data_IF_677035601208
#
_entry.id   IF_677035601208
#
_cell.length_a   1.000
_cell.length_b   1.000
_cell.length_c   1.000
_cell.angle_alpha   90.00
_cell.angle_beta   90.00
_cell.angle_gamma   90.00
#
_symmetry.space_group_name_H-M   'P 1'
#
loop_
_entity.id
_entity.type
_entity.pdbx_description
1 polymer ?
#
# COMPACT_ATOMS: atom_id res chain seq x y z
N UNK A 1 -7.60 24.60 9.98
CA UNK A 1 -6.24 24.17 9.30
C UNK A 1 -5.95 22.72 9.27
N UNK A 2 -5.72 22.11 8.15
CA UNK A 2 -5.88 20.86 8.18
C UNK A 2 -4.59 20.03 8.51
N UNK A 3 -4.69 19.47 9.73
CA UNK A 3 -3.87 19.34 10.17
C UNK A 3 -2.70 18.05 9.31
N UNK A 4 -1.51 18.49 9.35
CA UNK A 4 -0.91 17.55 8.53
C UNK A 4 0.08 16.66 9.09
N UNK A 5 -0.09 15.63 8.89
CA UNK A 5 0.68 14.16 9.61
C UNK A 5 1.17 13.15 9.22
N UNK A 6 2.42 12.83 9.31
CA UNK A 6 3.27 11.70 8.54
C UNK A 6 2.11 10.15 8.83
N UNK A 7 2.15 9.81 7.28
CA UNK A 7 1.76 8.81 6.98
C UNK A 7 2.66 7.90 6.51
N UNK A 8 2.73 7.02 6.91
CA UNK A 8 3.30 5.25 6.25
C UNK A 8 2.49 4.66 5.45
N UNK A 9 2.85 4.53 4.25
CA UNK A 9 2.28 3.93 3.15
C UNK A 9 2.97 2.52 2.42
N UNK A 10 2.22 1.27 2.58
CA UNK A 10 3.32 0.11 2.39
C UNK A 10 2.28 -1.12 1.73
N UNK A 11 3.35 -1.80 1.50
CA UNK A 11 2.25 -2.84 0.36
C UNK A 11 2.79 -4.44 1.23
N UNK A 12 1.84 -4.77 1.34
CA UNK A 12 1.54 -6.12 1.84
C UNK A 12 2.35 -7.07 0.77
N UNK A 13 3.89 -7.85 1.13
CA UNK A 13 4.70 -8.73 0.74
C UNK A 13 4.30 -10.16 0.15
N UNK A 14 2.92 -10.43 0.80
CA UNK A 14 1.93 -11.88 0.36
C UNK A 14 1.17 -11.37 -0.77
N UNK A 15 0.32 -10.29 -1.32
CA UNK A 15 -0.53 -10.39 -1.71
C UNK A 15 -0.37 -8.84 -2.82
N UNK A 16 0.85 -8.31 -2.65
CA UNK A 16 1.10 -6.74 -3.02
C UNK A 16 0.17 -5.56 -2.80
N UNK A 17 -1.20 -5.99 -1.60
CA UNK A 17 -2.02 -4.81 -1.60
C UNK A 17 -1.39 -4.04 -0.74
N UNK A 18 -1.59 -2.36 -1.06
CA UNK A 18 -1.22 -1.53 -0.50
C UNK A 18 -1.94 -0.92 0.71
N UNK A 19 -1.98 -0.64 2.05
CA UNK A 19 -1.94 -0.29 3.38
C UNK A 19 -1.09 1.20 3.53
N UNK A 20 -1.80 1.96 4.57
CA UNK A 20 -1.23 3.24 5.21
C UNK A 20 -1.74 3.40 6.62
N UNK A 21 -0.79 3.93 7.11
CA UNK A 21 -1.06 4.19 8.75
C UNK A 21 -0.26 5.22 8.99
N UNK A 22 -1.04 6.42 10.42
CA UNK A 22 -0.26 7.48 10.61
C UNK A 22 0.50 7.16 12.02
N UNK A 23 0.08 5.71 12.02
CA UNK A 23 1.14 5.44 13.64
C UNK A 23 2.03 4.22 13.17
N UNK A 24 3.55 4.51 14.44
CA UNK A 24 3.90 3.38 13.83
C UNK A 24 4.02 1.80 14.23
N UNK A 25 3.84 1.19 13.38
CA UNK A 25 3.44 -0.34 13.52
C UNK A 25 4.95 -1.51 13.48
N UNK A 26 4.58 -2.32 13.65
CA UNK A 26 5.98 -3.65 13.62
C UNK A 26 5.09 -4.53 12.61
N UNK A 27 4.05 -5.12 12.67
CA UNK A 27 3.22 -6.20 12.22
C UNK A 27 1.91 -5.41 11.95
N UNK A 28 1.29 -5.87 10.74
CA UNK A 28 0.01 -5.41 9.98
C UNK A 28 -0.53 -7.40 9.75
N UNK A 29 -2.19 -7.34 10.07
CA UNK A 29 -2.57 -8.50 9.01
C UNK A 29 -3.20 -7.68 7.88
N UNK A 30 -3.30 -8.72 6.74
CA UNK A 30 -3.87 -7.86 5.73
C UNK A 30 -4.66 -8.51 5.54
N UNK A 31 -5.68 -7.39 4.88
CA UNK A 31 -7.18 -8.02 4.90
C UNK A 31 -8.00 -9.20 3.92
N UNK A 32 -6.93 -8.67 2.92
CA UNK A 32 -7.20 -9.01 1.39
C UNK A 32 -6.63 -10.59 1.41
N UNK A 33 -5.22 -11.09 2.06
CA UNK A 33 -4.78 -12.64 2.19
C UNK A 33 -5.06 -13.25 3.12
N UNK A 34 -5.41 -12.18 4.54
CA UNK A 34 -6.15 -12.50 5.92
C UNK A 34 -4.21 -13.23 6.41
N UNK A 35 -3.42 -13.33 5.54
CA UNK A 35 -1.60 -13.01 6.37
C UNK A 35 -1.32 -11.89 7.06
N UNK A 36 -0.57 -12.22 8.17
CA UNK A 36 0.57 -11.52 9.23
C UNK A 36 1.42 -11.22 8.31
N UNK A 37 2.00 -9.89 8.93
CA UNK A 37 2.94 -9.08 7.80
C UNK A 37 3.83 -8.20 8.52
N UNK A 38 5.15 -8.73 8.91
CA UNK A 38 6.07 -7.17 9.06
C UNK A 38 6.33 -6.30 8.27
N UNK A 39 5.87 -5.18 9.39
CA UNK A 39 6.18 -3.97 8.66
C UNK A 39 7.88 -3.59 8.25
N UNK A 40 9.08 -4.25 8.80
CA UNK A 40 9.98 -4.11 8.34
C UNK A 40 10.38 -4.36 7.33
N UNK A 41 9.43 -5.64 6.48
CA UNK A 41 10.09 -6.52 5.21
C UNK A 41 8.92 -6.08 3.78
N UNK A 42 8.07 -5.16 4.61
CA UNK A 42 7.49 -4.45 3.51
C UNK A 42 7.88 -3.03 2.68
N UNK A 43 7.84 -3.10 1.54
CA UNK A 43 8.03 -2.29 0.34
C UNK A 43 7.25 -0.75 0.94
N UNK A 44 7.76 0.23 1.38
CA UNK A 44 7.23 1.19 1.97
C UNK A 44 7.60 2.66 2.05
N UNK A 45 7.02 3.58 1.98
CA UNK A 45 7.36 5.01 2.24
C UNK A 45 6.90 6.02 2.80
N UNK A 46 7.00 6.81 3.63
CA UNK A 46 6.62 7.86 4.63
C UNK A 46 5.77 9.27 3.62
N UNK A 47 4.52 9.96 3.78
CA UNK A 47 4.68 11.26 3.46
C UNK A 47 4.38 11.77 4.03
N UNK A 48 4.38 13.55 4.42
CA UNK A 48 3.48 14.57 5.59
C UNK A 48 2.21 14.48 4.87
N UNK A 49 1.21 14.68 5.24
CA UNK A 49 -0.10 15.13 4.30
C UNK A 49 -1.15 15.00 5.20
N UNK A 50 -2.27 15.68 4.97
CA UNK A 50 -3.54 15.67 5.07
C UNK A 50 -4.62 13.86 5.46
N UNK A 51 -5.47 14.02 6.20
CA UNK A 51 -6.20 12.57 5.97
C UNK A 51 -6.67 12.27 4.66
N UNK A 52 -6.78 13.38 3.93
CA UNK A 52 -7.95 13.49 2.84
C UNK A 52 -6.82 13.19 1.69
N UNK A 53 -5.86 13.64 1.17
CA UNK A 53 -4.66 13.33 0.98
C UNK A 53 -4.04 11.69 1.07
N UNK A 54 -3.96 11.69 2.06
CA UNK A 54 -3.62 9.99 2.29
C UNK A 54 -4.74 9.22 1.95
N UNK A 55 -5.67 8.98 1.84
CA UNK A 55 -6.71 8.74 0.65
C UNK A 55 -7.24 8.92 -0.56
N UNK A 56 -6.57 9.63 -0.71
CA UNK A 56 -6.68 10.16 -2.43
C UNK A 56 -5.12 9.10 -2.76
N UNK A 57 -4.09 9.27 -2.41
CA UNK A 57 -2.48 8.68 -2.44
C UNK A 57 -3.13 6.60 -2.52
N UNK A 58 -3.20 6.44 -1.49
CA UNK A 58 -3.45 5.24 -1.31
C UNK A 58 -4.33 4.45 -2.36
N UNK A 59 -5.48 5.42 -2.99
CA UNK A 59 -6.35 4.86 -4.14
C UNK A 59 -5.82 5.30 -5.22
N UNK A 60 -5.21 6.31 -5.42
CA UNK A 60 -3.94 5.85 -6.48
C UNK A 60 -3.03 4.67 -6.90
N UNK A 61 -2.43 4.04 -5.57
CA UNK A 61 -1.64 2.83 -5.66
C UNK A 61 -2.60 1.62 -5.62
N UNK A 62 -3.38 2.16 -5.49
CA UNK A 62 -4.22 0.59 -5.72
C UNK A 62 -4.84 0.16 -7.00
N UNK A 63 -5.09 1.82 -7.09
CA UNK A 63 -5.93 1.38 -8.79
C UNK A 63 -4.39 1.27 -9.97
N UNK A 64 -3.44 1.42 -9.74
CA UNK A 64 -1.79 1.39 -10.58
C UNK A 64 -1.48 -0.29 -10.17
N UNK A 65 -1.78 -0.30 -9.07
CA UNK A 65 -1.38 -2.30 -8.80
C UNK A 65 -2.37 -3.09 -9.48
N UNK A 66 -3.90 -2.71 -9.98
CA UNK A 66 -4.97 -3.03 -10.86
C UNK A 66 -4.74 -3.28 -12.23
N UNK A 67 -3.86 -2.23 -12.32
CA UNK A 67 -3.50 -1.71 -13.66
C UNK A 67 -2.26 -2.94 -14.34
N UNK A 68 -1.51 -2.72 -13.13
CA UNK A 68 -0.10 -3.58 -13.59
C UNK A 68 -0.19 -5.39 -13.11
N UNK A 69 -2.01 -5.57 -12.56
CA UNK A 69 -2.32 -6.70 -12.44
C UNK A 69 -3.04 -7.23 -13.59
N UNK A 70 -3.60 -6.40 -14.66
CA UNK A 70 -4.93 -6.41 -15.51
C UNK A 70 -4.12 -7.50 -16.17
N UNK A 71 -5.12 -8.97 -16.69
CA UNK A 71 -4.63 -10.26 -17.38
C UNK A 71 -4.67 -9.78 -18.57
N UNK A 72 -3.96 -8.81 -19.30
CA UNK A 72 -4.27 -9.03 -20.76
C UNK A 72 -3.08 -8.79 -21.09
N UNK A 73 -2.10 -10.09 -22.04
CA UNK A 73 -0.91 -9.40 -23.12
C UNK A 73 0.19 -9.00 -22.89
N UNK A 74 1.24 -9.74 -22.45
CA UNK A 74 1.92 -10.69 -23.60
C UNK A 74 2.60 -11.93 -23.22
N UNK A 75 2.10 -12.77 -24.08
CA UNK A 75 3.07 -14.12 -23.70
C UNK A 75 4.08 -14.67 -23.61
N UNK A 76 4.89 -15.21 -23.29
CA UNK A 76 5.92 -16.02 -23.12
C UNK A 76 6.37 -15.90 -24.99
N UNK A 77 7.91 -16.00 -25.06
CA UNK A 77 8.41 -16.36 -25.93
C UNK A 77 9.92 -16.46 -25.82
N UNK A 78 10.52 -17.87 -25.11
CA UNK A 78 12.24 -17.58 -25.28
C UNK A 78 12.83 -17.19 -25.71
#
# INVERSE_FOLDING_TARGET
MPYSQKFYFFRCYHCGEWHYSNRRIKTKKCYKCNRSFLFKNSAKFSRFCSYSSAIAIIKQLKTKNRTENSPNFVKYKC
#
